data_IF_659011097696
#
_entry.id   IF_659011097696
#
_cell.length_a   1.000
_cell.length_b   1.000
_cell.length_c   1.000
_cell.angle_alpha   90.00
_cell.angle_beta   90.00
_cell.angle_gamma   90.00
#
_symmetry.space_group_name_H-M   'P 1'
#
loop_
_entity.id
_entity.type
_entity.pdbx_description
1 polymer ?
#
# COMPACT_ATOMS: atom_id res chain seq x y z
N UNK A 1 -16.64 -2.85 -43.91
CA UNK A 1 -16.29 -1.93 -42.81
C UNK A 1 -16.88 -2.51 -41.45
N UNK A 2 -18.52 -2.66 -41.85
CA UNK A 2 -19.24 -2.93 -40.29
C UNK A 2 -19.52 -4.22 -39.79
N UNK A 3 -18.72 -5.32 -40.86
CA UNK A 3 -18.85 -6.62 -39.99
C UNK A 3 -17.72 -6.73 -38.46
N UNK A 4 -16.18 -5.92 -38.72
CA UNK A 4 -16.00 -5.74 -37.20
C UNK A 4 -15.97 -5.24 -36.58
N UNK A 5 -16.99 -3.95 -36.76
CA UNK A 5 -17.56 -2.68 -35.59
C UNK A 5 -18.86 -4.15 -35.22
N UNK A 6 -18.87 -4.75 -35.21
CA UNK A 6 -20.32 -6.13 -34.45
C UNK A 6 -19.32 -6.74 -33.84
N UNK A 7 -18.26 -7.25 -34.28
CA UNK A 7 -18.00 -8.60 -33.55
C UNK A 7 -17.09 -8.41 -32.44
N UNK A 8 -16.59 -7.61 -32.22
CA UNK A 8 -15.52 -6.40 -31.20
C UNK A 8 -16.36 -7.07 -29.61
N UNK A 9 -17.71 -6.36 -29.46
CA UNK A 9 -18.46 -5.77 -28.40
C UNK A 9 -18.81 -7.94 -27.99
N UNK A 10 -19.18 -8.74 -29.09
CA UNK A 10 -19.28 -10.30 -28.62
C UNK A 10 -18.14 -10.80 -28.61
N UNK A 11 -17.09 -10.55 -28.87
CA UNK A 11 -15.78 -11.11 -28.44
C UNK A 11 -15.11 -11.01 -26.84
N UNK A 12 -15.98 -9.82 -26.91
CA UNK A 12 -15.36 -9.28 -25.12
C UNK A 12 -16.82 -10.32 -24.43
N UNK A 13 -17.39 -10.62 -24.91
CA UNK A 13 -18.84 -11.00 -23.67
C UNK A 13 -18.97 -12.35 -23.80
N UNK A 14 -18.35 -13.32 -23.58
CA UNK A 14 -18.39 -14.50 -23.39
C UNK A 14 -18.64 -14.36 -21.89
N UNK A 15 -19.86 -14.50 -21.26
CA UNK A 15 -20.46 -14.88 -19.92
C UNK A 15 -21.18 -15.92 -19.86
N UNK A 16 -20.40 -16.57 -19.56
CA UNK A 16 -21.27 -18.19 -18.72
C UNK A 16 -21.29 -18.17 -17.09
N UNK A 17 -22.07 -18.75 -16.60
CA UNK A 17 -21.85 -19.05 -14.76
C UNK A 17 -20.63 -19.39 -14.33
N UNK A 18 -19.49 -19.64 -15.05
CA UNK A 18 -18.20 -19.96 -14.65
C UNK A 18 -17.34 -18.71 -15.14
N UNK A 19 -16.87 -18.11 -14.22
CA UNK A 19 -15.61 -16.82 -14.37
C UNK A 19 -14.71 -16.99 -15.35
N UNK A 20 -14.05 -18.53 -14.46
CA UNK A 20 -12.51 -18.98 -14.85
C UNK A 20 -12.79 -19.14 -16.42
N UNK A 21 -13.94 -20.04 -16.62
CA UNK A 21 -13.91 -20.15 -18.35
C UNK A 21 -13.31 -19.06 -18.78
N UNK A 22 -14.38 -18.05 -18.30
CA UNK A 22 -14.91 -16.74 -18.86
C UNK A 22 -13.65 -16.51 -19.73
N UNK A 23 -12.63 -16.04 -18.55
CA UNK A 23 -11.39 -15.42 -18.34
C UNK A 23 -10.48 -16.00 -19.32
N UNK A 24 -10.43 -17.78 -19.64
CA UNK A 24 -9.21 -18.54 -19.93
C UNK A 24 -9.57 -18.65 -21.88
N UNK A 25 -11.21 -18.17 -21.96
CA UNK A 25 -11.81 -18.36 -23.26
C UNK A 25 -11.71 -17.11 -23.81
N UNK A 26 -11.41 -15.81 -22.75
CA UNK A 26 -11.03 -14.15 -23.60
C UNK A 26 -9.91 -14.12 -24.60
N UNK A 27 -10.28 -13.54 -25.34
CA UNK A 27 -9.16 -12.94 -26.17
C UNK A 27 -8.46 -12.09 -25.76
N UNK A 28 -7.13 -12.02 -25.33
CA UNK A 28 -5.91 -10.78 -24.31
C UNK A 28 -5.78 -9.92 -25.21
N UNK A 29 -6.07 -9.54 -26.37
CA UNK A 29 -5.68 -8.02 -27.18
C UNK A 29 -6.88 -7.33 -26.83
N UNK A 30 -8.13 -7.48 -27.31
CA UNK A 30 -9.42 -7.14 -26.70
C UNK A 30 -9.62 -6.94 -25.03
N UNK A 31 -9.01 -7.58 -24.31
CA UNK A 31 -8.77 -7.82 -22.90
C UNK A 31 -7.97 -6.61 -22.26
N UNK A 32 -6.96 -6.62 -23.09
CA UNK A 32 -5.92 -6.03 -22.65
C UNK A 32 -6.29 -4.52 -23.00
N UNK A 33 -6.76 -4.17 -24.39
CA UNK A 33 -7.13 -3.32 -24.47
C UNK A 33 -8.54 -2.29 -23.78
N UNK A 34 -9.16 -3.37 -23.43
CA UNK A 34 -10.02 -2.80 -21.79
C UNK A 34 -9.82 -2.07 -21.02
N UNK A 35 -8.98 -3.10 -20.19
CA UNK A 35 -8.33 -3.13 -19.34
C UNK A 35 -7.41 -1.88 -19.47
N UNK A 36 -6.87 -1.25 -20.33
CA UNK A 36 -6.20 0.03 -20.72
C UNK A 36 -6.92 0.94 -20.38
N UNK A 37 -7.79 1.09 -20.77
CA UNK A 37 -8.65 2.17 -20.89
C UNK A 37 -9.51 2.31 -20.18
N UNK A 38 -10.32 1.00 -19.41
CA UNK A 38 -10.98 1.21 -17.90
C UNK A 38 -10.13 0.94 -16.88
N UNK A 39 -9.01 1.01 -16.07
CA UNK A 39 -8.32 1.23 -15.44
C UNK A 39 -8.86 1.40 -14.05
N UNK A 40 -9.49 2.40 -14.34
CA UNK A 40 -10.01 2.95 -12.54
C UNK A 40 -11.46 2.48 -12.42
N UNK A 41 -11.53 2.15 -10.91
CA UNK A 41 -12.46 1.18 -10.33
C UNK A 41 -14.01 2.53 -10.44
N UNK A 42 -15.00 2.90 -10.36
CA UNK A 42 -16.02 3.18 -10.70
C UNK A 42 -17.00 2.59 -9.58
N UNK A 43 -16.75 2.99 -8.61
CA UNK A 43 -17.26 2.76 -6.79
C UNK A 43 -18.84 2.91 -7.13
N UNK A 44 -19.23 3.83 -7.41
CA UNK A 44 -20.53 4.25 -8.09
C UNK A 44 -21.74 3.06 -8.90
N UNK A 45 -20.73 2.64 -9.97
CA UNK A 45 -21.04 1.75 -10.54
C UNK A 45 -20.85 0.04 -10.29
N UNK A 46 -20.11 -0.18 -9.44
CA UNK A 46 -19.95 -1.32 -8.94
C UNK A 46 -20.62 -1.79 -7.75
N UNK A 47 -20.53 -0.97 -6.91
CA UNK A 47 -21.10 -1.08 -5.38
C UNK A 47 -22.56 -0.85 -4.83
N UNK A 48 -23.17 -1.33 -3.71
CA UNK A 48 -24.15 -0.82 -3.65
C UNK A 48 -23.73 0.46 -2.75
N UNK A 49 -24.27 1.67 -2.77
CA UNK A 49 -24.18 2.76 -1.99
C UNK A 49 -25.13 2.87 -0.85
N UNK A 50 -24.80 3.25 0.21
CA UNK A 50 -25.44 3.86 1.28
C UNK A 50 -25.52 5.11 0.78
N UNK A 51 -27.25 5.95 1.48
CA UNK A 51 -26.96 7.16 1.72
C UNK A 51 -26.05 7.61 2.73
N UNK A 52 -25.31 9.36 2.50
CA UNK A 52 -24.45 9.89 3.21
C UNK A 52 -24.44 9.45 5.02
N UNK A 53 -26.23 10.33 5.41
CA UNK A 53 -26.04 9.87 6.41
C UNK A 53 -26.39 8.43 7.14
N UNK A 54 -26.76 7.41 6.94
CA UNK A 54 -27.05 6.14 6.96
C UNK A 54 -25.20 5.30 7.27
N UNK A 55 -24.61 5.76 6.23
CA UNK A 55 -23.24 5.38 6.00
C UNK A 55 -22.02 5.93 7.21
N UNK A 56 -22.69 7.26 7.92
CA UNK A 56 -22.10 8.04 8.58
C UNK A 56 -22.56 7.40 9.80
N UNK A 57 -23.78 6.95 10.48
CA UNK A 57 -24.23 6.65 11.03
C UNK A 57 -24.20 4.78 11.69
N UNK A 58 -23.95 4.45 10.60
CA UNK A 58 -23.24 2.95 10.31
C UNK A 58 -21.60 2.94 10.81
N UNK A 59 -21.17 3.65 10.55
CA UNK A 59 -19.40 4.09 10.81
C UNK A 59 -19.48 4.64 12.41
N UNK A 60 -20.12 5.38 12.33
CA UNK A 60 -19.95 6.16 14.11
C UNK A 60 -20.35 4.93 14.85
N UNK A 61 -21.48 4.11 14.36
CA UNK A 61 -21.99 3.57 15.70
C UNK A 61 -21.01 2.24 16.05
N UNK A 62 -19.32 2.19 15.15
CA UNK A 62 -18.83 1.29 15.80
C UNK A 62 -17.41 1.95 16.86
N UNK A 63 -17.49 3.17 16.76
CA UNK A 63 -17.40 3.40 17.76
C UNK A 63 -17.33 4.28 19.12
N UNK A 64 -16.65 3.89 20.31
CA UNK A 64 -17.81 4.13 21.57
C UNK A 64 -18.16 5.74 21.80
N UNK A 65 -17.42 6.55 21.23
CA UNK A 65 -17.34 8.05 21.51
C UNK A 65 -18.49 8.80 20.37
N UNK A 66 -18.93 7.96 19.16
CA UNK A 66 -19.29 8.35 18.20
C UNK A 66 -19.01 9.79 17.42
N UNK A 67 -17.87 10.11 17.12
CA UNK A 67 -16.99 11.18 16.62
C UNK A 67 -16.38 10.59 15.82
N UNK A 68 -16.00 11.28 14.66
CA UNK A 68 -15.06 11.21 13.63
C UNK A 68 -13.93 11.58 13.77
N UNK A 69 -13.85 12.15 14.98
CA UNK A 69 -12.11 12.70 15.03
C UNK A 69 -12.32 12.62 16.52
N UNK A 70 -11.45 12.02 17.38
CA UNK A 70 -10.65 12.15 18.90
C UNK A 70 -9.03 12.84 19.04
N UNK A 71 -9.46 13.90 20.23
CA UNK A 71 -8.30 14.27 20.86
C UNK A 71 -7.40 13.27 21.37
N UNK A 72 -6.31 13.31 21.09
CA UNK A 72 -5.25 12.43 21.97
C UNK A 72 -4.46 13.55 22.45
N UNK A 73 -4.96 13.40 24.04
CA UNK A 73 -3.55 14.37 24.86
C UNK A 73 -2.33 13.59 25.46
N UNK A 74 -1.33 13.73 25.24
CA UNK A 74 -0.42 13.29 26.21
C UNK A 74 -0.26 13.98 27.02
N UNK A 75 0.51 13.30 28.60
CA UNK A 75 0.55 13.48 29.51
C UNK A 75 2.15 13.95 29.85
N UNK A 76 2.55 13.67 28.76
CA UNK A 76 4.15 14.24 28.77
C UNK A 76 4.35 15.41 28.04
N UNK A 77 5.49 16.16 28.36
CA UNK A 77 5.61 17.14 27.22
C UNK A 77 6.23 16.35 25.99
N UNK A 78 6.17 16.99 24.76
CA UNK A 78 6.48 16.62 23.20
C UNK A 78 8.26 16.20 23.61
N UNK A 79 8.40 15.14 23.40
CA UNK A 79 10.36 14.52 22.99
C UNK A 79 10.50 14.39 21.69
N UNK A 80 11.13 15.45 21.29
CA UNK A 80 11.47 15.30 19.88
C UNK A 80 12.41 13.99 19.59
N UNK A 81 11.93 13.00 19.22
CA UNK A 81 13.20 11.96 18.66
C UNK A 81 13.27 11.69 17.29
N UNK A 82 14.08 11.03 16.96
CA UNK A 82 14.04 10.76 15.52
C UNK A 82 13.25 9.60 15.64
N UNK A 83 12.44 8.95 14.29
CA UNK A 83 11.58 8.14 13.93
C UNK A 83 12.38 7.21 12.84
N UNK A 84 12.55 6.30 13.05
CA UNK A 84 12.57 5.21 11.83
C UNK A 84 11.53 4.07 11.65
N UNK A 85 10.79 4.24 10.84
CA UNK A 85 10.23 3.00 9.94
C UNK A 85 10.58 2.10 9.55
N UNK A 86 10.82 0.96 9.63
CA UNK A 86 11.11 -0.01 8.63
C UNK A 86 9.60 -1.04 8.21
N UNK A 87 9.52 -1.01 7.33
CA UNK A 87 8.94 -1.80 6.50
C UNK A 87 9.42 -2.97 5.60
N UNK A 88 9.59 -4.32 6.35
CA UNK A 88 10.16 -5.45 5.87
C UNK A 88 9.29 -6.08 4.74
N UNK A 89 9.55 -6.48 3.19
CA UNK A 89 9.01 -7.07 2.17
C UNK A 89 9.02 -8.49 2.87
N UNK A 90 7.55 -9.16 2.24
CA UNK A 90 7.27 -11.04 2.73
C UNK A 90 8.05 -11.59 4.06
N UNK A 91 8.32 -10.27 5.15
CA UNK A 91 8.08 -11.08 6.34
C UNK A 91 6.65 -11.07 7.00
N UNK A 92 7.06 -12.79 7.97
CA UNK A 92 5.92 -13.73 8.17
C UNK A 92 6.45 -13.30 9.33
N UNK A 93 5.51 -13.83 10.55
CA UNK A 93 5.56 -14.45 11.84
C UNK A 93 6.28 -15.74 11.82
N UNK A 94 5.73 -16.41 10.75
CA UNK A 94 6.38 -17.64 10.43
C UNK A 94 7.57 -18.25 10.50
N UNK A 95 8.77 -16.89 10.32
CA UNK A 95 10.16 -16.49 10.10
C UNK A 95 10.88 -16.64 11.79
N UNK A 96 9.61 -15.90 12.66
CA UNK A 96 10.64 -15.48 14.03
C UNK A 96 10.17 -16.68 15.44
N UNK A 97 11.27 -16.82 15.77
CA UNK A 97 11.40 -17.67 16.93
C UNK A 97 10.24 -17.59 17.89
N UNK A 98 10.03 -16.62 18.41
CA UNK A 98 9.15 -15.88 18.65
C UNK A 98 7.37 -16.75 19.00
N UNK A 99 7.08 -16.87 17.44
CA UNK A 99 5.97 -17.33 16.79
C UNK A 99 6.20 -19.48 16.74
N UNK A 100 7.43 -19.38 17.26
CA UNK A 100 7.68 -21.21 17.14
C UNK A 100 8.22 -21.61 16.06
N UNK A 101 9.11 -21.02 15.37
CA UNK A 101 10.23 -21.16 14.27
C UNK A 101 11.41 -21.63 15.07
N UNK A 102 11.62 -22.58 14.85
CA UNK A 102 13.33 -23.32 15.46
C UNK A 102 14.42 -23.04 14.60
N UNK A 103 14.35 -22.57 13.05
CA UNK A 103 15.48 -22.09 12.55
C UNK A 103 16.11 -21.19 12.91
N UNK A 104 15.53 -20.36 13.90
CA UNK A 104 16.46 -19.25 13.74
C UNK A 104 17.22 -18.11 13.04
N UNK A 105 16.05 -18.25 11.98
CA UNK A 105 16.50 -17.38 10.67
C UNK A 105 16.62 -15.76 10.86
N UNK A 106 15.55 -15.56 12.03
CA UNK A 106 15.17 -13.83 12.02
C UNK A 106 16.51 -13.47 13.83
N UNK A 107 17.11 -13.89 13.69
CA UNK A 107 18.28 -13.67 15.37
C UNK A 107 18.11 -12.54 15.76
N UNK A 108 17.92 -11.46 15.31
CA UNK A 108 18.30 -10.37 15.87
C UNK A 108 16.41 -9.21 15.96
N UNK A 109 15.94 -9.79 15.16
CA UNK A 109 14.80 -9.53 15.67
C UNK A 109 13.67 -10.20 16.71
N UNK A 110 13.92 -11.34 16.92
CA UNK A 110 13.73 -12.14 17.84
C UNK A 110 14.68 -11.16 19.13
N UNK A 111 15.80 -11.17 18.99
CA UNK A 111 16.51 -10.72 20.65
C UNK A 111 15.88 -8.94 20.40
N UNK A 112 15.29 -8.10 19.52
CA UNK A 112 14.87 -6.89 19.15
C UNK A 112 13.46 -7.19 19.76
N UNK A 113 12.57 -8.07 19.89
CA UNK A 113 11.28 -8.36 19.93
C UNK A 113 11.48 -8.50 21.95
N UNK A 114 12.29 -8.84 22.11
CA UNK A 114 12.60 -9.27 24.07
C UNK A 114 12.59 -7.74 24.49
N UNK A 115 13.11 -6.65 23.73
CA UNK A 115 13.94 -5.49 24.90
C UNK A 115 12.69 -4.47 23.88
N UNK A 116 11.53 -4.86 23.40
CA UNK A 116 10.77 -3.39 23.31
C UNK A 116 9.35 -4.26 23.12
N UNK A 117 8.43 -3.07 22.61
CA UNK A 117 7.27 -2.98 22.87
C UNK A 117 6.96 -3.93 21.70
N UNK A 118 6.27 -5.46 22.05
CA UNK A 118 6.15 -5.99 20.71
C UNK A 118 4.25 -6.35 20.47
N UNK A 119 4.09 -6.25 19.05
CA UNK A 119 2.68 -6.26 19.12
C UNK A 119 2.11 -7.64 18.04
N UNK A 120 2.03 -8.37 19.24
CA UNK A 120 1.65 -10.05 19.18
C UNK A 120 0.63 -10.10 17.81
N UNK A 121 -0.35 -9.36 17.94
CA UNK A 121 -1.42 -9.10 16.88
C UNK A 121 -1.60 -8.15 15.97
N UNK A 122 -0.64 -8.45 15.65
CA UNK A 122 -0.54 -7.39 13.94
C UNK A 122 -0.42 -8.26 12.84
N UNK A 123 -1.58 -7.25 11.84
CA UNK A 123 -1.50 -7.76 10.69
C UNK A 123 -1.52 -7.22 9.19
N UNK A 124 -0.46 -6.86 8.12
CA UNK A 124 -0.58 -6.64 6.99
C UNK A 124 -1.91 -5.99 6.36
N UNK A 125 -2.27 -5.04 5.96
CA UNK A 125 -3.83 -4.65 5.55
C UNK A 125 -3.84 -4.69 3.88
N UNK A 126 -3.04 -5.50 3.82
CA UNK A 126 -3.03 -6.06 2.17
C UNK A 126 -1.81 -6.62 1.89
N UNK A 127 -1.89 -7.66 0.84
CA UNK A 127 -0.73 -8.77 0.39
C UNK A 127 0.03 -7.97 -0.92
N UNK A 128 0.11 -6.85 -0.77
CA UNK A 128 1.23 -6.58 -2.36
C UNK A 128 1.54 -5.08 -1.23
N UNK A 129 3.08 -4.55 -1.63
CA UNK A 129 3.88 -3.89 -1.06
C UNK A 129 3.09 -2.54 -0.99
N UNK A 130 2.28 -1.85 -2.32
CA UNK A 130 1.51 -0.97 -1.96
C UNK A 130 0.85 -0.76 -1.21
N UNK A 131 0.08 -1.91 -0.95
CA UNK A 131 -0.99 -2.01 -0.01
C UNK A 131 -0.90 -1.54 1.65
N UNK A 132 0.54 -2.11 2.14
CA UNK A 132 1.14 -1.63 3.07
C UNK A 132 1.59 -0.57 3.31
N UNK A 133 2.25 0.00 2.23
CA UNK A 133 2.88 1.57 2.50
C UNK A 133 1.64 2.68 1.94
N UNK A 134 0.69 2.44 1.87
CA UNK A 134 -0.59 3.13 0.94
C UNK A 134 -1.14 3.26 2.61
N UNK A 135 -1.57 2.23 3.92
CA UNK A 135 -2.33 1.86 5.12
C UNK A 135 -1.04 2.53 6.22
N UNK A 136 0.21 2.70 5.76
CA UNK A 136 1.04 2.99 7.08
C UNK A 136 1.25 4.51 6.63
N UNK A 137 1.40 4.78 5.65
CA UNK A 137 1.12 6.51 4.71
C UNK A 137 0.07 7.44 5.06
N UNK A 138 -0.88 6.73 4.40
CA UNK A 138 -1.75 7.83 4.35
C UNK A 138 -2.57 7.35 5.69
N UNK A 139 -3.03 6.03 6.60
CA UNK A 139 -3.28 5.66 7.65
C UNK A 139 -4.69 5.53 7.22
N UNK A 140 -5.09 5.12 6.48
CA UNK A 140 -6.59 4.28 5.45
C UNK A 140 -6.18 2.83 5.41
N UNK A 141 -7.24 1.76 5.57
CA UNK A 141 -7.20 0.67 4.88
C UNK A 141 -7.63 0.44 3.66
N UNK A 142 -6.85 -0.28 2.97
CA UNK A 142 -6.36 -0.37 1.45
C UNK A 142 -8.09 -0.84 0.68
N UNK A 143 -8.52 -0.01 -0.34
CA UNK A 143 -9.60 -0.03 -0.70
C UNK A 143 -9.69 -0.74 -2.30
N UNK A 144 -10.40 -1.41 -2.53
CA UNK A 144 -10.83 -1.99 -3.90
C UNK A 144 -10.20 -1.24 -4.76
N UNK A 145 -9.84 -2.30 -6.12
CA UNK A 145 -9.02 -0.90 -7.45
C UNK A 145 -7.93 -0.97 -7.30
N UNK A 146 -6.79 0.19 -7.87
CA UNK A 146 -6.33 0.46 -7.83
C UNK A 146 -5.47 1.02 -6.24
N UNK A 147 -4.38 0.65 -5.82
CA UNK A 147 -3.69 1.65 -5.06
C UNK A 147 -3.37 2.75 -5.01
N UNK A 148 -3.86 3.77 -4.54
CA UNK A 148 -3.50 5.52 -4.49
C UNK A 148 -2.07 5.84 -4.82
N UNK A 149 -1.00 5.17 -4.40
CA UNK A 149 0.26 5.31 -4.79
C UNK A 149 0.43 5.03 -5.99
N UNK A 150 -0.60 4.01 -7.13
CA UNK A 150 -0.10 3.82 -8.70
C UNK A 150 -0.84 4.90 -9.25
N UNK A 151 -2.19 5.52 -8.66
CA UNK A 151 -2.85 6.24 -9.38
C UNK A 151 -2.25 7.63 -9.88
N UNK A 152 -2.89 8.44 -10.73
CA UNK A 152 -2.49 9.56 -11.14
C UNK A 152 -2.51 10.50 -10.52
N UNK A 153 -3.94 10.67 -9.43
CA UNK A 153 -3.94 11.21 -8.04
C UNK A 153 -3.09 11.20 -7.10
N UNK A 154 -2.10 10.71 -7.19
CA UNK A 154 -1.23 10.42 -6.08
C UNK A 154 -0.44 11.55 -5.26
N UNK A 155 -0.59 12.43 -5.31
CA UNK A 155 0.29 13.59 -4.99
C UNK A 155 -0.69 14.51 -4.62
N UNK A 156 -0.07 15.65 -3.49
CA UNK A 156 -0.84 16.40 -2.77
C UNK A 156 -1.53 15.62 -1.71
N UNK A 157 -1.67 14.70 -1.14
CA UNK A 157 -2.56 13.81 -0.17
C UNK A 157 -1.96 14.19 1.30
N UNK A 158 -3.07 13.67 2.70
CA UNK A 158 -2.11 13.93 3.74
C UNK A 158 -1.80 12.74 4.12
N UNK A 159 -0.44 12.75 4.64
CA UNK A 159 -0.01 11.78 5.09
C UNK A 159 0.82 11.79 6.23
N UNK A 160 1.76 10.60 6.67
CA UNK A 160 2.24 10.96 8.01
C UNK A 160 3.48 11.51 8.20
N UNK A 161 3.92 11.74 7.01
CA UNK A 161 5.27 12.55 6.62
C UNK A 161 4.97 14.21 6.90
N UNK A 162 3.31 14.62 6.24
CA UNK A 162 2.95 15.46 6.47
C UNK A 162 2.95 15.90 8.12
N UNK A 163 2.40 15.11 8.73
CA UNK A 163 2.64 15.13 10.44
C UNK A 163 4.03 15.58 10.88
N UNK A 164 4.53 14.76 10.81
CA UNK A 164 5.86 15.01 11.01
C UNK A 164 6.43 16.23 10.51
N UNK A 165 6.61 16.82 9.16
CA UNK A 165 7.09 17.74 8.72
C UNK A 165 6.15 18.80 9.59
N UNK A 166 4.95 19.10 9.79
CA UNK A 166 4.85 20.43 10.85
C UNK A 166 4.88 20.39 11.94
N UNK A 167 6.08 19.46 12.32
CA UNK A 167 6.52 19.43 13.79
C UNK A 167 8.15 20.27 13.28
N UNK A 168 8.42 20.03 12.03
CA UNK A 168 9.77 20.43 12.00
C UNK A 168 10.88 19.46 11.37
N UNK A 169 9.98 18.29 11.51
CA UNK A 169 11.54 17.13 11.22
C UNK A 169 11.66 17.32 9.24
N UNK A 170 12.94 16.85 9.11
CA UNK A 170 13.21 16.53 7.83
C UNK A 170 12.38 14.91 7.50
N UNK A 171 11.60 14.75 6.69
CA UNK A 171 10.98 13.45 6.04
C UNK A 171 11.46 12.75 4.78
N UNK A 172 12.40 11.15 4.96
CA UNK A 172 12.57 10.88 3.83
C UNK A 172 12.10 9.23 3.70
N UNK A 173 12.01 9.08 2.72
CA UNK A 173 11.41 7.71 2.17
C UNK A 173 12.87 7.21 1.33
N UNK A 174 13.13 5.48 2.06
CA UNK A 174 14.97 5.69 1.78
C UNK A 174 13.90 3.70 0.84
N UNK A 175 14.69 3.87 0.56
CA UNK A 175 14.69 2.51 -0.60
C UNK A 175 15.45 1.83 -1.41
N UNK A 176 16.35 0.53 -1.06
CA UNK A 176 17.53 -0.31 -1.93
C UNK A 176 17.12 -0.03 -3.08
N UNK A 177 15.59 -0.28 -3.97
CA UNK A 177 15.71 -0.39 -4.95
C UNK A 177 15.40 1.21 -6.22
N UNK A 178 15.57 0.78 -7.00
CA UNK A 178 15.03 2.01 -7.78
C UNK A 178 13.44 2.54 -7.57
N UNK A 179 13.02 4.12 -6.97
CA UNK A 179 12.11 4.10 -6.30
C UNK A 179 11.14 4.55 -7.98
N UNK A 180 11.41 4.42 -8.91
CA UNK A 180 9.88 4.36 -10.00
C UNK A 180 9.32 3.07 -9.93
N UNK A 181 10.26 1.63 -8.89
CA UNK A 181 9.10 0.68 -9.50
C UNK A 181 8.18 1.00 -8.55
N UNK A 182 6.54 0.54 -8.60
CA UNK A 182 5.01 0.99 -8.09
C UNK A 182 5.05 2.19 -7.54
N UNK A 183 5.52 3.04 -8.36
CA UNK A 183 5.11 4.84 -9.05
C UNK A 183 5.58 5.05 -7.55
N UNK A 184 6.55 4.37 -6.19
CA UNK A 184 6.33 5.30 -5.23
C UNK A 184 7.73 6.10 -4.98
N UNK A 185 8.35 6.32 -6.37
CA UNK A 185 8.95 8.06 -6.44
C UNK A 185 8.09 8.81 -6.65
N UNK A 186 7.11 9.02 -7.58
CA UNK A 186 5.79 10.28 -7.54
C UNK A 186 5.48 10.17 -6.12
N UNK A 187 5.20 9.47 -6.03
CA UNK A 187 3.95 8.95 -4.66
C UNK A 187 4.40 9.57 -3.64
N UNK A 188 5.48 9.52 -3.09
CA UNK A 188 6.48 10.08 -2.01
C UNK A 188 7.40 11.34 -2.08
N UNK A 189 7.68 11.77 -3.43
CA UNK A 189 7.86 12.97 -3.67
C UNK A 189 6.96 13.72 -3.63
N UNK A 190 5.68 13.42 -4.54
CA UNK A 190 4.89 14.72 -4.28
C UNK A 190 4.02 15.06 -3.16
N UNK A 191 4.27 14.08 -2.15
CA UNK A 191 3.49 14.11 -0.87
C UNK A 191 4.94 14.38 -0.12
N UNK A 192 5.95 14.92 -0.69
CA UNK A 192 6.86 16.00 0.52
C UNK A 192 7.90 15.33 0.96
N UNK A 193 8.15 13.70 0.91
CA UNK A 193 9.16 13.35 1.28
C UNK A 193 10.52 13.60 0.45
N UNK A 194 12.04 13.19 0.64
CA UNK A 194 12.90 13.43 0.78
C UNK A 194 13.23 12.00 -0.20
N UNK A 195 13.28 11.92 -1.46
CA UNK A 195 13.71 10.63 -1.74
C UNK A 195 15.10 10.21 -1.41
N UNK A 196 15.29 8.72 -1.24
CA UNK A 196 16.69 8.43 -1.27
C UNK A 196 16.66 6.71 -1.72
N UNK A 197 16.86 6.78 -3.20
CA UNK A 197 16.98 5.18 -3.31
C UNK A 197 18.27 4.94 -4.04
N UNK A 198 18.10 3.64 -4.94
CA UNK A 198 19.13 3.15 -5.29
C UNK A 198 20.00 4.07 -6.42
N UNK A 199 19.61 5.17 -6.80
CA UNK A 199 20.64 6.03 -7.74
C UNK A 199 21.48 7.26 -6.79
N UNK A 200 21.03 7.32 -5.55
CA UNK A 200 21.89 7.85 -4.50
C UNK A 200 22.94 7.02 -4.67
N UNK A 201 23.41 5.96 -4.34
CA UNK A 201 24.87 5.13 -4.28
C UNK A 201 25.75 5.38 -5.05
N UNK A 202 26.50 5.36 -4.52
CA UNK A 202 27.51 5.02 -5.26
C UNK A 202 27.54 3.27 -5.88
N UNK A 203 28.77 3.16 -6.53
CA UNK A 203 28.74 1.42 -6.89
C UNK A 203 29.61 0.57 -5.66
N UNK A 204 30.43 1.19 -5.50
CA UNK A 204 31.49 1.03 -4.21
C UNK A 204 30.33 0.76 -3.13
N UNK A 205 29.46 1.24 -2.82
CA UNK A 205 28.75 0.97 -1.17
C UNK A 205 27.47 0.19 -1.73
N UNK A 206 27.10 -0.31 -2.74
CA UNK A 206 26.19 -1.57 -3.05
C UNK A 206 26.92 -2.54 -3.00
N UNK A 207 27.07 -3.19 -1.69
CA UNK A 207 27.98 -4.63 -1.61
C UNK A 207 26.78 -5.82 -1.47
N UNK A 208 25.47 -5.71 -1.76
CA UNK A 208 24.69 -6.93 -1.85
C UNK A 208 23.57 -6.33 -3.27
N UNK A 209 23.07 -6.52 -4.26
CA UNK A 209 22.10 -6.37 -4.84
C UNK A 209 21.39 -8.07 -4.83
N UNK A 210 19.79 -7.97 -5.17
CA UNK A 210 19.20 -9.02 -5.15
C UNK A 210 18.98 -9.13 -6.79
N UNK A 211 18.25 -10.15 -6.98
CA UNK A 211 17.50 -10.41 -8.36
C UNK A 211 16.86 -9.51 -9.19
N UNK A 212 16.39 -8.48 -8.48
CA UNK A 212 15.65 -7.52 -8.74
C UNK A 212 15.98 -5.97 -8.70
N UNK A 213 17.10 -5.95 -8.13
CA UNK A 213 18.27 -5.00 -8.57
C UNK A 213 18.39 -4.35 -7.05
N UNK A 214 17.60 -4.63 -6.26
CA UNK A 214 17.47 -4.36 -4.89
C UNK A 214 18.97 -4.14 -4.07
N UNK A 215 19.36 -2.76 -3.73
CA UNK A 215 20.81 -3.09 -2.31
C UNK A 215 20.71 -3.17 -1.20
N UNK A 216 21.46 -3.61 -0.45
CA UNK A 216 21.41 -3.50 0.68
C UNK A 216 21.91 -1.33 1.62
#
# INVERSE_FOLDING_TARGET
GDVYKRQLPSLMQIKSDNVFADEIEANGLPKFYWAFTHNELDYFQFYSQLNQQQAEKNFLSQYPQQTLSRNIVAEQPEAKKNVVLISIESLSADFMEHYGNTQKITPFLDSLAEKSLMFTNLYATGNRTVRGLEALTLCIPPTAGESIIKRDDNKNKFTTGNVFKSKGYDVKFLYGGYSYFDNMQDFFGGNGYGIVDRNNFKPEEITFANVWGDAD
#
